data_IF_688517059554
#
_entry.id   IF_688517059554
#
_cell.length_a   1.000
_cell.length_b   1.000
_cell.length_c   1.000
_cell.angle_alpha   90.00
_cell.angle_beta   90.00
_cell.angle_gamma   90.00
#
_symmetry.space_group_name_H-M   'P 1'
#
loop_
_entity.id
_entity.type
_entity.pdbx_description
1 polymer ?
#
# COMPACT_ATOMS: atom_id res chain seq x y z
N UNK A 1 -20.80 -15.16 1.12
CA UNK A 1 -20.37 -13.74 1.64
C UNK A 1 -19.34 -13.07 0.70
N UNK A 2 -19.35 -11.89 0.57
CA UNK A 2 -18.69 -11.47 -0.99
C UNK A 2 -17.20 -10.99 0.08
N UNK A 3 -16.19 -10.33 -0.73
CA UNK A 3 -15.20 -10.34 -0.52
C UNK A 3 -15.07 -9.09 0.74
N UNK A 4 -15.87 -8.35 0.39
CA UNK A 4 -15.71 -6.90 0.98
C UNK A 4 -16.65 -7.28 2.37
N UNK A 5 -17.71 -8.29 2.34
CA UNK A 5 -18.02 -8.78 3.75
C UNK A 5 -16.82 -9.46 4.72
N UNK A 6 -16.18 -10.11 3.77
CA UNK A 6 -15.35 -11.00 4.63
C UNK A 6 -14.04 -9.91 5.42
N UNK A 7 -14.05 -8.50 4.68
CA UNK A 7 -12.71 -8.09 5.29
C UNK A 7 -13.56 -7.34 6.17
N UNK A 8 -14.47 -6.92 5.93
CA UNK A 8 -15.39 -6.04 7.11
C UNK A 8 -15.37 -6.57 8.16
N UNK A 9 -15.85 -7.84 7.88
CA UNK A 9 -16.28 -8.67 9.22
C UNK A 9 -14.60 -9.52 10.09
N UNK A 10 -13.70 -9.07 9.17
CA UNK A 10 -12.17 -9.19 9.94
C UNK A 10 -11.61 -8.29 10.33
N UNK A 11 -11.57 -6.65 10.22
CA UNK A 11 -11.19 -6.56 10.18
C UNK A 11 -11.58 -5.47 11.89
N UNK A 12 -10.56 -5.26 12.97
CA UNK A 12 -10.86 -5.29 14.18
C UNK A 12 -10.92 -3.76 14.64
N UNK A 13 -11.75 -3.25 15.40
CA UNK A 13 -12.30 -2.14 15.53
C UNK A 13 -11.32 -1.65 16.80
N UNK A 14 -10.53 -0.36 16.74
CA UNK A 14 -9.38 -0.40 18.10
C UNK A 14 -10.31 1.12 18.70
N UNK A 15 -10.91 1.13 19.68
CA UNK A 15 -11.41 2.74 19.90
C UNK A 15 -10.34 3.51 20.64
N UNK A 16 -10.45 4.87 20.52
CA UNK A 16 -9.20 5.64 21.16
C UNK A 16 -8.10 5.10 20.84
N UNK A 17 -7.85 5.03 19.37
CA UNK A 17 -6.38 5.23 18.94
C UNK A 17 -6.22 5.72 17.85
N UNK A 18 -4.96 6.31 17.46
CA UNK A 18 -4.03 6.82 18.72
C UNK A 18 -4.38 7.55 19.58
N UNK A 19 -5.45 8.08 19.56
CA UNK A 19 -6.20 9.19 20.49
C UNK A 19 -7.32 9.12 20.80
N UNK A 20 -7.73 9.40 21.99
CA UNK A 20 -9.28 9.92 21.93
C UNK A 20 -10.15 10.20 20.90
N UNK A 21 -11.42 9.88 20.76
CA UNK A 21 -12.58 9.84 19.82
C UNK A 21 -12.21 9.48 18.41
N UNK A 22 -10.91 8.84 18.44
CA UNK A 22 -10.90 8.05 16.85
C UNK A 22 -11.03 6.74 16.81
N UNK A 23 -11.71 6.08 16.24
CA UNK A 23 -11.62 4.44 15.72
C UNK A 23 -10.80 3.71 14.66
N UNK A 24 -10.12 3.49 15.14
CA UNK A 24 -8.73 2.59 14.57
C UNK A 24 -9.12 2.00 13.91
N UNK A 25 -8.88 1.49 12.32
CA UNK A 25 -9.24 0.16 11.78
C UNK A 25 -8.16 -0.55 11.94
N UNK A 26 -8.24 -1.91 12.68
CA UNK A 26 -6.75 -2.17 12.84
C UNK A 26 -7.23 -3.56 11.55
N UNK A 27 -6.03 -3.55 10.28
CA UNK A 27 -6.29 -4.77 9.46
C UNK A 27 -5.24 -6.26 9.64
N UNK A 28 -4.19 -6.06 10.87
CA UNK A 28 -3.45 -7.09 11.35
C UNK A 28 -4.50 -8.40 11.53
N UNK A 29 -5.82 -8.80 11.61
CA UNK A 29 -6.45 -9.74 11.61
C UNK A 29 -6.12 -10.68 10.16
N UNK A 30 -6.49 -9.56 8.78
CA UNK A 30 -6.49 -9.77 7.53
C UNK A 30 -5.45 -10.49 7.14
N UNK A 31 -4.15 -9.94 7.66
CA UNK A 31 -2.94 -10.54 7.23
C UNK A 31 -2.07 -11.50 8.10
N UNK A 32 -3.41 -12.28 9.18
CA UNK A 32 -3.33 -13.67 9.78
C UNK A 32 -4.10 -14.42 9.21
N UNK A 33 -4.80 -13.96 8.09
CA UNK A 33 -5.32 -14.82 7.52
C UNK A 33 -4.85 -15.24 6.17
N UNK A 34 -4.09 -16.26 5.37
CA UNK A 34 -3.95 -16.37 4.42
C UNK A 34 -4.64 -16.24 3.28
N UNK A 35 -5.56 -17.24 3.82
CA UNK A 35 -6.78 -17.28 2.34
C UNK A 35 -7.20 -16.02 1.87
N UNK A 36 -7.72 -15.34 3.13
CA UNK A 36 -8.60 -13.70 2.96
C UNK A 36 -7.39 -12.98 2.12
N UNK A 37 -6.11 -13.25 2.68
CA UNK A 37 -4.80 -11.75 2.00
C UNK A 37 -4.72 -12.42 0.96
N UNK A 38 -4.59 -13.78 0.36
CA UNK A 38 -4.56 -13.77 -0.71
C UNK A 38 -5.73 -13.64 -2.03
N UNK A 39 -7.11 -13.67 -1.73
CA UNK A 39 -8.25 -12.94 -2.21
C UNK A 39 -7.69 -11.87 -2.30
N UNK A 40 -7.41 -11.12 -1.85
CA UNK A 40 -7.43 -9.33 -1.52
C UNK A 40 -6.26 -8.91 -2.59
N UNK A 41 -5.39 -10.35 -2.46
CA UNK A 41 -4.15 -9.79 -3.99
C UNK A 41 -4.80 -10.10 -5.20
N UNK A 42 -5.13 -11.26 -5.32
CA UNK A 42 -6.20 -10.87 -6.54
C UNK A 42 -7.07 -10.27 -7.09
N UNK A 43 -7.91 -9.86 -6.03
CA UNK A 43 -8.60 -8.42 -6.49
C UNK A 43 -7.77 -7.32 -7.00
N UNK A 44 -6.72 -6.89 -5.94
CA UNK A 44 -5.76 -6.00 -7.00
C UNK A 44 -5.67 -6.85 -8.40
N UNK A 45 -4.94 -7.77 -8.25
CA UNK A 45 -4.38 -7.90 -9.68
C UNK A 45 -5.06 -7.70 -10.85
N UNK A 46 -6.61 -8.85 -10.11
CA UNK A 46 -7.39 -8.21 -11.02
C UNK A 46 -8.46 -7.14 -11.65
N UNK A 47 -7.76 -6.15 -11.41
CA UNK A 47 -8.34 -4.51 -11.06
C UNK A 47 -7.15 -3.50 -11.26
N UNK A 48 -6.08 -4.31 -11.90
CA UNK A 48 -5.25 -3.66 -13.08
C UNK A 48 -5.33 -3.76 -14.36
N UNK A 49 -4.97 -1.93 -14.88
CA UNK A 49 -5.41 -1.97 -16.37
C UNK A 49 -3.88 -3.21 -16.99
N UNK A 50 -4.27 -3.26 -18.40
CA UNK A 50 -3.68 -4.04 -19.04
C UNK A 50 -2.32 -3.62 -19.19
N UNK A 51 -1.14 -4.42 -19.29
CA UNK A 51 0.57 -4.06 -19.29
C UNK A 51 0.84 -3.32 -18.26
N UNK A 52 0.62 -3.40 -17.18
CA UNK A 52 1.21 -2.77 -16.06
C UNK A 52 2.31 -3.45 -15.93
N UNK A 53 3.80 -2.97 -15.63
CA UNK A 53 4.65 -3.34 -15.03
C UNK A 53 5.68 -2.80 -13.85
N UNK A 54 4.56 -2.01 -13.54
CA UNK A 54 5.19 -1.83 -11.92
C UNK A 54 4.17 -1.48 -10.93
N UNK A 55 4.06 -1.84 -9.61
CA UNK A 55 3.21 -1.30 -8.57
C UNK A 55 3.83 -0.06 -7.82
N UNK A 56 3.65 0.76 -7.34
CA UNK A 56 3.78 1.82 -6.08
C UNK A 56 2.98 1.50 -4.91
N UNK A 57 3.76 1.19 -3.40
CA UNK A 57 3.21 1.13 -2.66
C UNK A 57 4.19 2.25 -1.49
N UNK A 58 2.98 2.76 -1.01
CA UNK A 58 3.86 3.77 0.43
C UNK A 58 3.74 3.29 1.53
N UNK A 59 4.82 3.39 2.34
CA UNK A 59 5.32 3.08 3.58
C UNK A 59 4.25 2.99 4.46
N UNK A 60 3.60 2.42 5.55
CA UNK A 60 4.17 1.17 5.13
C UNK A 60 2.97 0.15 4.90
N UNK A 61 1.89 0.50 5.13
CA UNK A 61 0.46 -0.67 4.90
C UNK A 61 0.64 -0.64 2.94
N UNK A 62 1.06 -0.02 2.49
CA UNK A 62 1.19 0.14 1.17
C UNK A 62 1.94 -1.25 0.84
N UNK A 63 3.23 -1.52 1.56
CA UNK A 63 3.78 -2.47 1.01
C UNK A 63 3.38 -4.08 1.73
N UNK A 64 1.96 -4.01 2.19
CA UNK A 64 1.35 -5.12 2.43
C UNK A 64 0.63 -6.21 1.81
N UNK A 65 0.17 -5.12 0.68
CA UNK A 65 -0.35 -5.54 -0.34
C UNK A 65 0.27 -5.54 -1.45
N UNK A 66 1.22 -4.10 -1.89
CA UNK A 66 1.47 -4.12 -3.02
C UNK A 66 2.65 -4.58 -3.46
N UNK A 67 3.56 -4.80 -2.66
CA UNK A 67 4.55 -6.09 -2.89
C UNK A 67 4.12 -7.65 -3.44
N UNK A 68 3.49 -8.44 -2.65
CA UNK A 68 2.40 -9.75 -3.27
C UNK A 68 1.53 -9.28 -4.27
N UNK A 69 1.20 -8.13 -4.58
CA UNK A 69 0.33 -7.82 -5.69
C UNK A 69 1.39 -7.84 -7.18
N UNK A 70 2.56 -6.86 -6.63
CA UNK A 70 3.62 -7.05 -7.91
C UNK A 70 3.79 -8.64 -8.44
N UNK A 71 4.53 -8.92 -7.21
CA UNK A 71 4.65 -10.35 -7.56
C UNK A 71 3.81 -11.61 -7.79
N UNK A 72 2.62 -11.35 -7.96
CA UNK A 72 1.83 -11.85 -8.82
C UNK A 72 1.40 -11.93 -9.75
N UNK A 73 1.13 -10.38 -10.54
CA UNK A 73 1.58 -9.84 -11.48
C UNK A 73 2.44 -9.33 -12.27
N UNK A 74 4.00 -10.13 -12.09
CA UNK A 74 5.00 -10.45 -12.56
C UNK A 74 5.67 -8.84 -12.73
N UNK A 75 5.54 -7.56 -12.14
CA UNK A 75 5.60 -6.06 -12.17
C UNK A 75 6.62 -6.19 -11.41
N UNK A 76 7.24 -5.47 -11.36
CA UNK A 76 8.21 -4.52 -10.81
C UNK A 76 7.54 -3.79 -8.78
N UNK A 77 7.90 -3.61 -8.24
CA UNK A 77 7.35 -3.19 -7.08
C UNK A 77 8.27 -1.94 -6.82
N UNK A 78 7.56 -0.42 -6.64
CA UNK A 78 8.43 0.85 -6.11
C UNK A 78 8.03 1.47 -5.13
N UNK A 79 9.22 1.37 -4.06
CA UNK A 79 8.52 1.79 -2.67
C UNK A 79 8.77 3.12 -2.94
N UNK A 80 7.73 4.03 -2.21
CA UNK A 80 7.70 5.15 -1.93
C UNK A 80 7.58 5.20 -0.74
N UNK A 81 8.02 6.16 0.00
CA UNK A 81 8.62 6.31 1.29
C UNK A 81 8.88 7.74 1.95
N UNK A 82 8.63 8.15 3.11
CA UNK A 82 9.08 9.28 3.63
C UNK A 82 10.00 9.78 3.45
N UNK A 83 10.71 11.19 3.22
CA UNK A 83 12.38 11.73 2.86
C UNK A 83 12.89 11.02 4.14
N UNK A 84 14.28 10.85 3.73
CA UNK A 84 15.17 10.22 4.04
C UNK A 84 15.49 8.53 4.59
N UNK A 85 14.57 7.84 3.71
CA UNK A 85 14.20 6.51 4.44
C UNK A 85 14.93 5.84 3.34
N UNK A 86 14.78 6.29 1.72
CA UNK A 86 15.68 5.23 0.87
C UNK A 86 17.08 6.02 0.55
N UNK A 87 18.08 4.98 0.67
CA UNK A 87 19.54 4.79 0.36
C UNK A 87 19.90 5.38 -0.72
N UNK A 88 19.12 5.30 -2.16
CA UNK A 88 20.05 5.88 -3.35
C UNK A 88 19.22 7.08 -3.78
N UNK A 89 19.73 7.63 -4.69
CA UNK A 89 19.53 9.28 -5.02
C UNK A 89 17.48 9.29 -5.50
N UNK A 90 16.83 9.94 -4.74
CA UNK A 90 15.62 10.00 -4.81
C UNK A 90 15.48 11.47 -5.58
N UNK A 91 13.98 11.32 -6.55
CA UNK A 91 12.87 12.32 -6.59
C UNK A 91 11.68 12.06 -5.76
N UNK A 92 11.67 13.25 -5.28
CA UNK A 92 10.69 14.22 -3.94
C UNK A 92 9.27 14.58 -4.50
N UNK A 93 7.93 14.73 -3.91
CA UNK A 93 7.07 15.42 -3.54
C UNK A 93 6.66 15.51 -2.60
N UNK A 94 6.44 17.31 -2.29
CA UNK A 94 5.63 17.52 -0.99
C UNK A 94 4.32 17.86 -0.90
N UNK A 95 4.01 17.70 -0.26
CA UNK A 95 2.08 17.69 -0.04
C UNK A 95 1.09 18.21 0.73
N UNK A 96 0.69 18.64 1.33
CA UNK A 96 0.06 19.22 2.54
C UNK A 96 -0.74 18.38 3.29
N UNK A 97 -0.78 18.69 4.56
CA UNK A 97 -1.69 17.80 5.69
C UNK A 97 -2.96 19.08 6.33
N UNK A 98 -3.29 18.61 6.94
CA UNK A 98 -4.20 19.42 7.58
C UNK A 98 -3.21 20.68 8.97
N UNK A 99 -1.88 19.65 9.24
CA UNK A 99 -1.52 20.69 9.65
C UNK A 99 0.28 20.36 9.57
N UNK A 100 0.63 21.12 8.49
CA UNK A 100 1.85 20.88 8.28
C UNK A 100 1.94 20.43 6.84
N UNK A 101 2.96 19.83 6.27
CA UNK A 101 3.75 19.17 4.90
C UNK A 101 4.21 17.91 5.07
N UNK A 102 4.21 16.76 4.42
CA UNK A 102 4.58 15.66 4.28
C UNK A 102 5.65 15.69 2.92
N UNK A 103 7.07 15.17 2.98
CA UNK A 103 7.46 14.64 1.77
C UNK A 103 7.82 13.16 1.44
N UNK A 104 7.01 12.73 0.81
CA UNK A 104 7.58 11.36 0.00
C UNK A 104 8.22 10.87 -1.33
N UNK A 105 8.88 10.11 -1.16
CA UNK A 105 10.34 9.91 -2.06
C UNK A 105 9.90 8.75 -3.15
N UNK A 106 10.99 8.53 -4.19
CA UNK A 106 11.18 7.12 -4.44
C UNK A 106 12.38 7.48 -5.33
N UNK A 107 13.18 6.14 -5.47
CA UNK A 107 14.08 6.07 -6.06
C UNK A 107 14.19 6.77 -7.64
N UNK A 108 15.02 7.41 -8.45
CA UNK A 108 15.02 8.16 -9.42
C UNK A 108 15.51 6.87 -10.35
N UNK A 109 15.64 6.10 -10.64
CA UNK A 109 15.52 4.26 -11.18
C UNK A 109 14.65 3.68 -11.27
N UNK A 110 13.46 4.16 -10.58
CA UNK A 110 12.57 3.34 -9.90
C UNK A 110 11.38 3.11 -11.36
N UNK A 111 11.16 4.10 -11.92
CA UNK A 111 10.31 3.87 -13.49
C UNK A 111 11.47 4.59 -14.34
N UNK A 112 10.90 3.89 -15.47
CA UNK A 112 11.50 4.35 -16.64
C UNK A 112 10.35 4.83 -18.04
N UNK A 113 10.61 5.69 -19.22
CA UNK A 113 10.08 5.90 -19.89
C UNK A 113 9.92 4.35 -20.69
N UNK A 114 8.21 4.58 -20.87
CA UNK A 114 7.64 3.17 -21.21
C UNK A 114 7.22 2.28 -20.15
N UNK A 115 7.19 2.83 -18.58
CA UNK A 115 6.56 1.86 -17.84
C UNK A 115 5.27 2.82 -17.54
N UNK A 116 4.68 1.43 -17.20
CA UNK A 116 3.08 1.70 -16.50
C UNK A 116 2.86 1.19 -15.47
#
# INVERSE_FOLDING_TARGET
MTLKEKINDTIRDVEDFPKKGIVFKDITPILDDPSLSEEIVNEFCLSLPEGVTHIAGIESRGFLFGFPAAMKNKSGFVLIRKKGKLPYKTVSVTYDLEYGTAEIEMHIDAVRTGDK
#
